data_IF_836104390408
#
_entry.id   IF_836104390408
#
_cell.length_a   1.000
_cell.length_b   1.000
_cell.length_c   1.000
_cell.angle_alpha   90.00
_cell.angle_beta   90.00
_cell.angle_gamma   90.00
#
_symmetry.space_group_name_H-M   'P 1'
#
loop_
_entity.id
_entity.type
_entity.pdbx_description
1 polymer ?
#
# COMPACT_ATOMS: atom_id res chain seq x y z
N UNK A 1 16.68 -21.23 -24.13
CA UNK A 1 15.67 -20.71 -23.59
C UNK A 1 15.72 -20.39 -22.05
N UNK A 2 16.06 -19.60 -21.98
CA UNK A 2 16.81 -19.17 -20.29
C UNK A 2 15.37 -19.08 -19.00
N UNK A 3 15.00 -20.02 -18.53
CA UNK A 3 14.23 -20.03 -17.30
C UNK A 3 14.99 -18.54 -16.34
N UNK A 4 14.57 -17.62 -16.66
CA UNK A 4 14.48 -16.13 -15.04
C UNK A 4 13.90 -17.31 -13.99
N UNK A 5 14.42 -18.21 -12.59
CA UNK A 5 13.68 -18.14 -12.34
C UNK A 5 13.34 -16.61 -11.50
N UNK A 6 12.30 -15.86 -11.81
CA UNK A 6 11.33 -14.75 -10.77
C UNK A 6 11.86 -15.67 -10.12
N UNK A 7 12.22 -15.26 -8.58
CA UNK A 7 12.14 -15.60 -7.22
C UNK A 7 10.67 -15.63 -6.53
N UNK A 8 10.10 -15.95 -5.94
CA UNK A 8 9.47 -15.83 -5.34
C UNK A 8 8.47 -14.76 -5.24
N UNK A 9 8.28 -13.63 -5.90
CA UNK A 9 8.17 -12.31 -5.23
C UNK A 9 6.03 -12.58 -5.10
N UNK A 10 6.42 -12.71 -3.40
CA UNK A 10 5.13 -12.18 -2.71
C UNK A 10 4.96 -10.56 -2.70
N UNK A 11 3.90 -10.43 -3.71
CA UNK A 11 3.16 -9.50 -4.02
C UNK A 11 1.59 -9.46 -2.96
N UNK A 12 2.00 -10.50 -2.30
CA UNK A 12 0.49 -10.90 -1.44
C UNK A 12 0.69 -9.98 0.02
N UNK A 13 -0.84 -9.52 -0.45
CA UNK A 13 -1.22 -8.59 0.71
C UNK A 13 -1.43 -9.56 2.28
N UNK A 14 -0.77 -8.82 3.15
CA UNK A 14 -1.03 -10.37 4.51
C UNK A 14 -1.47 -9.38 5.19
N UNK A 15 -2.66 -10.37 6.20
CA UNK A 15 -3.27 -9.69 7.30
C UNK A 15 -2.34 -9.16 8.46
N UNK A 16 -2.35 -8.13 8.92
CA UNK A 16 -1.67 -7.82 10.20
C UNK A 16 -2.65 -8.25 11.09
N UNK A 17 -4.19 -7.81 10.67
CA UNK A 17 -5.41 -8.13 11.92
C UNK A 17 -6.12 -8.73 11.19
N UNK A 18 -6.61 -10.15 11.13
CA UNK A 18 -7.40 -11.05 10.64
C UNK A 18 -8.83 -9.78 9.93
N UNK A 19 -8.91 -9.67 8.38
CA UNK A 19 -10.08 -9.42 8.29
C UNK A 19 -10.50 -7.53 8.67
N UNK A 20 -9.74 -6.66 8.97
CA UNK A 20 -9.61 -5.60 9.81
C UNK A 20 -8.25 -4.89 9.34
N UNK A 21 -7.32 -5.38 9.10
CA UNK A 21 -5.63 -4.73 8.87
C UNK A 21 -4.94 -5.66 7.79
N UNK A 22 -4.77 -5.20 6.68
CA UNK A 22 -3.47 -6.00 5.81
C UNK A 22 -2.51 -4.48 5.67
N UNK A 23 -1.54 -5.28 4.95
CA UNK A 23 -0.55 -4.67 4.82
C UNK A 23 0.28 -5.64 3.24
N UNK A 24 0.68 -4.17 2.49
CA UNK A 24 1.76 -4.82 1.01
C UNK A 24 2.45 -3.99 1.08
N UNK A 25 3.63 -4.61 0.15
CA UNK A 25 4.33 -3.75 -1.06
C UNK A 25 4.02 -2.78 -1.75
N UNK A 26 4.78 -2.10 -2.76
CA UNK A 26 3.89 -1.44 -3.24
C UNK A 26 3.63 -2.45 -5.01
N UNK A 27 2.83 -2.00 -6.10
CA UNK A 27 2.31 -2.79 -6.94
C UNK A 27 3.46 -2.61 -8.00
N UNK A 28 4.28 -4.29 -8.03
CA UNK A 28 5.11 -4.10 -9.05
C UNK A 28 6.69 -4.25 -8.17
N UNK A 29 6.56 -3.52 -7.37
CA UNK A 29 7.78 -4.24 -6.60
C UNK A 29 9.29 -5.18 -6.74
N UNK A 30 10.47 -5.15 -6.53
CA UNK A 30 11.16 -3.83 -6.40
C UNK A 30 11.46 -3.19 -7.51
N UNK A 31 10.40 -3.17 -8.96
CA UNK A 31 10.94 -2.96 -10.00
C UNK A 31 10.39 -1.00 -9.92
N UNK A 32 11.04 -0.18 -11.01
CA UNK A 32 10.69 1.26 -10.52
C UNK A 32 10.06 1.65 -11.71
N UNK A 33 9.68 0.79 -12.66
CA UNK A 33 9.22 1.35 -13.68
C UNK A 33 8.28 -0.60 -14.02
N UNK A 34 7.13 -0.80 -13.18
CA UNK A 34 6.56 -1.84 -13.27
C UNK A 34 5.62 -2.18 -14.30
N UNK A 35 5.72 -3.49 -15.47
CA UNK A 35 5.01 -3.27 -16.48
C UNK A 35 3.06 -3.09 -15.11
N UNK A 36 1.64 -2.85 -16.34
CA UNK A 36 0.45 -2.53 -16.10
C UNK A 36 0.31 -3.69 -15.57
N UNK A 37 0.56 -5.01 -15.84
CA UNK A 37 0.04 -6.00 -15.45
C UNK A 37 0.16 -6.50 -14.14
N UNK A 38 1.87 -6.06 -13.57
CA UNK A 38 1.72 -6.25 -12.25
C UNK A 38 1.07 -5.30 -11.09
N UNK A 39 0.55 -4.06 -11.50
CA UNK A 39 -0.42 -3.07 -11.12
C UNK A 39 -1.60 -3.64 -10.90
N UNK A 40 -2.05 -4.29 -12.04
CA UNK A 40 -3.51 -4.98 -12.06
C UNK A 40 -3.71 -5.90 -11.05
N UNK A 41 -2.57 -7.17 -11.48
CA UNK A 41 -2.58 -8.08 -10.51
C UNK A 41 -2.50 -7.81 -8.94
N UNK A 42 -1.81 -6.69 -8.94
CA UNK A 42 -1.91 -6.16 -6.98
C UNK A 42 -3.17 -5.67 -7.06
N UNK A 43 -4.13 -4.71 -7.36
CA UNK A 43 -5.10 -4.57 -7.14
C UNK A 43 -6.53 -5.17 -6.96
N UNK A 44 -5.78 -6.51 -7.96
CA UNK A 44 -6.97 -7.73 -8.19
C UNK A 44 -6.83 -8.43 -6.42
N UNK A 45 -5.49 -8.38 -6.54
CA UNK A 45 -5.17 -9.18 -5.13
C UNK A 45 -5.97 -8.62 -3.42
N UNK A 46 -5.60 -7.28 -3.52
CA UNK A 46 -5.99 -6.95 -2.86
C UNK A 46 -7.82 -6.84 -2.64
N UNK A 47 -8.38 -6.62 -3.93
CA UNK A 47 -9.99 -6.69 -3.91
C UNK A 47 -10.44 -8.39 -3.49
N UNK A 48 -9.35 -9.44 -4.08
CA UNK A 48 -9.66 -10.58 -3.68
C UNK A 48 -9.70 -11.21 -2.16
N UNK A 49 -8.35 -10.18 -1.74
CA UNK A 49 -8.33 -10.33 -0.02
C UNK A 49 -9.63 -9.62 0.78
N UNK A 50 -10.79 -8.92 -0.15
CA UNK A 50 -11.70 -8.17 0.78
C UNK A 50 -11.39 -7.17 1.21
N UNK A 51 -10.31 -6.29 0.59
CA UNK A 51 -10.22 -5.32 1.10
C UNK A 51 -11.04 -4.00 0.33
N UNK A 52 -11.64 -2.95 1.55
CA UNK A 52 -12.38 -2.00 0.71
C UNK A 52 -11.52 -0.51 1.05
N UNK A 53 -10.64 -0.33 1.56
CA UNK A 53 -9.43 0.86 1.36
C UNK A 53 -8.07 0.52 1.33
N UNK A 54 -7.36 1.70 1.15
CA UNK A 54 -5.93 1.22 0.91
C UNK A 54 -5.44 2.74 1.80
N UNK A 55 -4.53 2.47 2.48
CA UNK A 55 -3.58 3.81 2.47
C UNK A 55 -2.11 3.52 2.44
N UNK A 56 -1.81 4.60 1.23
CA UNK A 56 -0.91 4.47 0.64
C UNK A 56 0.42 5.44 1.36
N UNK A 57 1.53 5.02 1.70
CA UNK A 57 2.44 5.97 2.35
C UNK A 57 4.00 6.20 0.72
N UNK A 58 3.40 6.17 -0.19
CA UNK A 58 4.47 6.05 -1.42
C UNK A 58 5.02 7.78 -1.59
N UNK A 59 5.77 8.48 -0.86
CA UNK A 59 6.23 9.45 -1.83
C UNK A 59 5.27 9.95 -3.16
N UNK A 60 5.78 11.25 -3.55
CA UNK A 60 5.73 11.62 -4.89
C UNK A 60 6.78 11.11 -5.89
N UNK A 61 8.14 11.04 -5.54
CA UNK A 61 9.11 10.26 -6.27
C UNK A 61 8.54 8.85 -6.53
N UNK A 62 8.28 8.06 -5.36
CA UNK A 62 8.07 6.73 -5.80
C UNK A 62 6.55 6.34 -5.97
N UNK A 63 5.76 7.68 -6.28
CA UNK A 63 4.25 7.78 -7.21
C UNK A 63 4.58 7.89 -8.92
N UNK A 64 5.70 8.46 -9.15
CA UNK A 64 5.81 9.02 -10.64
C UNK A 64 6.54 7.61 -11.18
N UNK A 65 6.80 6.58 -10.50
CA UNK A 65 6.84 4.88 -10.94
C UNK A 65 5.74 4.56 -11.81
N UNK A 66 4.70 5.07 -11.54
CA UNK A 66 3.77 4.35 -12.29
C UNK A 66 3.04 5.57 -13.54
N UNK A 67 3.45 6.76 -13.45
CA UNK A 67 3.67 7.85 -15.09
C UNK A 67 3.48 7.12 -16.19
N UNK A 68 4.40 5.78 -16.39
CA UNK A 68 4.93 5.41 -18.01
C UNK A 68 3.11 4.74 -18.18
N UNK A 69 2.82 4.17 -17.13
CA UNK A 69 1.45 3.46 -17.39
C UNK A 69 0.27 4.22 -17.72
N UNK A 70 -0.24 4.16 -18.59
CA UNK A 70 -1.75 4.40 -18.95
C UNK A 70 -3.11 3.62 -17.45
N UNK A 71 -3.23 4.06 -16.98
CA UNK A 71 -3.81 3.67 -15.28
C UNK A 71 -4.86 4.61 -15.31
N UNK A 72 -5.33 4.98 -16.51
CA UNK A 72 -6.20 6.67 -16.55
C UNK A 72 -5.89 7.90 -15.80
N UNK A 73 -6.75 8.75 -15.61
CA UNK A 73 -6.72 10.40 -15.44
C UNK A 73 -6.17 10.23 -13.73
N UNK A 74 -4.50 10.51 -13.46
CA UNK A 74 -3.96 10.92 -12.21
C UNK A 74 -3.30 8.93 -11.65
N UNK A 75 -2.96 8.14 -12.31
CA UNK A 75 -1.99 7.26 -12.17
C UNK A 75 -2.63 6.21 -10.57
N UNK A 76 -1.62 5.80 -10.22
CA UNK A 76 -2.09 4.76 -9.05
C UNK A 76 -3.29 4.53 -8.50
N UNK A 77 -3.06 6.26 -7.69
CA UNK A 77 -4.66 5.97 -6.72
C UNK A 77 -5.56 6.07 -7.54
N UNK A 78 -5.85 6.90 -8.58
CA UNK A 78 -6.60 6.92 -8.98
C UNK A 78 -7.08 5.70 -10.02
N UNK A 79 -6.33 4.64 -10.16
CA UNK A 79 -6.67 3.16 -10.62
C UNK A 79 -7.20 2.34 -9.40
N UNK A 80 -6.82 2.61 -8.02
CA UNK A 80 -7.24 2.03 -7.30
C UNK A 80 -8.50 2.26 -6.85
N UNK A 81 -8.99 3.62 -6.95
CA UNK A 81 -10.35 4.36 -6.82
C UNK A 81 -11.71 3.61 -7.90
N UNK A 82 -10.66 4.01 -9.10
CA UNK A 82 -11.56 3.42 -10.14
C UNK A 82 -11.97 1.88 -9.95
N UNK A 83 -11.56 0.88 -9.43
CA UNK A 83 -11.78 -0.28 -9.30
C UNK A 83 -12.47 -0.94 -7.63
N UNK A 84 -13.00 0.00 -7.18
CA UNK A 84 -13.91 0.40 -6.20
C UNK A 84 -13.34 0.49 -4.88
N UNK A 85 -11.90 0.65 -4.80
CA UNK A 85 -10.97 0.87 -3.45
C UNK A 85 -11.07 2.14 -2.93
N UNK A 86 -11.13 2.40 -2.16
CA UNK A 86 -11.42 4.35 -1.19
C UNK A 86 -9.75 4.36 -0.45
N UNK A 87 -9.34 5.36 -1.01
CA UNK A 87 -7.77 5.44 -1.21
C UNK A 87 -7.29 6.87 -0.46
N UNK A 88 -6.50 6.83 0.61
CA UNK A 88 -6.29 7.37 1.41
C UNK A 88 -4.53 7.83 0.78
N UNK A 89 -4.07 8.86 1.02
CA UNK A 89 -2.58 8.72 0.41
C UNK A 89 -2.21 10.14 1.33
N UNK A 90 -0.91 9.29 2.64
CA UNK A 90 0.18 9.77 3.20
C UNK A 90 1.12 9.86 2.48
N UNK A 91 1.59 10.81 2.21
CA UNK A 91 3.50 10.92 1.39
C UNK A 91 3.92 10.82 2.33
N UNK A 92 4.78 9.91 2.72
CA UNK A 92 5.88 9.76 3.79
C UNK A 92 7.28 9.47 2.71
N UNK A 93 8.49 10.38 3.55
CA UNK A 93 9.55 10.18 3.02
C UNK A 93 10.51 9.01 3.17
N UNK A 94 10.75 8.56 2.04
CA UNK A 94 12.17 7.40 2.06
C UNK A 94 13.14 7.27 3.40
N UNK A 95 13.80 6.38 3.78
CA UNK A 95 14.93 6.67 4.42
C UNK A 95 14.97 7.50 5.63
N UNK A 96 13.92 7.69 6.50
CA UNK A 96 14.12 8.48 7.87
C UNK A 96 13.53 7.71 8.99
N UNK A 97 14.46 7.98 10.09
CA UNK A 97 14.39 7.53 11.34
C UNK A 97 13.66 8.89 12.48
N UNK A 98 12.39 8.12 12.75
CA UNK A 98 11.56 6.93 12.28
C UNK A 98 11.04 6.98 11.54
N UNK A 99 10.59 5.44 10.89
CA UNK A 99 9.96 5.76 9.61
C UNK A 99 8.83 6.66 9.14
N UNK A 100 7.82 6.75 10.28
CA UNK A 100 6.93 7.59 9.98
C UNK A 100 7.14 8.85 11.19
N UNK A 101 6.80 9.99 11.34
CA UNK A 101 6.75 10.95 12.32
C UNK A 101 5.46 10.66 12.88
N UNK A 102 5.12 11.65 14.57
CA UNK A 102 4.09 11.82 15.23
C UNK A 102 3.04 12.22 14.26
N UNK A 103 3.60 12.87 13.27
CA UNK A 103 2.12 13.79 12.12
C UNK A 103 1.82 12.82 11.80
N UNK A 104 2.23 12.11 10.70
CA UNK A 104 2.13 11.08 10.11
C UNK A 104 1.75 10.00 10.36
N UNK A 105 1.55 9.57 11.80
CA UNK A 105 1.15 8.23 12.52
C UNK A 105 -0.15 8.76 12.58
N UNK A 106 -0.20 10.18 13.31
CA UNK A 106 -1.86 10.60 13.88
C UNK A 106 -2.42 10.49 12.23
N UNK A 107 -2.20 11.29 11.11
CA UNK A 107 -2.64 11.26 10.04
C UNK A 107 -3.04 9.56 9.23
N UNK A 108 -2.41 9.00 9.56
CA UNK A 108 -2.76 6.79 9.34
C UNK A 108 -3.75 6.65 10.39
N UNK A 109 -3.99 6.94 11.79
CA UNK A 109 -4.79 6.92 12.37
C UNK A 109 -6.21 7.56 12.14
N UNK A 110 -6.35 8.60 12.04
CA UNK A 110 -7.75 9.63 11.25
C UNK A 110 -7.76 8.83 9.98
N UNK A 111 -7.01 8.45 9.00
CA UNK A 111 -7.41 8.14 8.00
C UNK A 111 -7.77 6.89 8.23
N UNK A 112 -7.57 5.93 8.86
CA UNK A 112 -7.72 4.49 9.48
C UNK A 112 -9.15 4.83 9.52
N UNK A 113 -9.33 5.65 10.97
CA UNK A 113 -10.57 5.61 11.42
C UNK A 113 -12.01 6.23 10.27
N UNK A 114 -11.71 6.47 9.28
CA UNK A 114 -12.39 7.28 8.44
C UNK A 114 -13.18 6.13 7.14
N UNK A 115 -12.14 5.20 7.11
CA UNK A 115 -11.82 4.27 5.82
C UNK A 115 -12.70 3.09 6.07
N UNK A 116 -13.54 2.41 5.31
CA UNK A 116 -14.02 1.31 5.50
C UNK A 116 -13.16 0.08 5.75
N UNK A 117 -13.70 -0.59 6.58
CA UNK A 117 -12.54 -2.35 6.42
C UNK A 117 -13.07 -3.08 5.78
N UNK A 118 -11.63 -3.97 5.54
CA UNK A 118 -10.83 -4.27 5.51
C UNK A 118 -9.90 -3.08 4.93
N UNK A 119 -8.76 -2.56 5.90
CA UNK A 119 -7.69 -1.88 5.31
C UNK A 119 -6.61 -2.10 5.07
N UNK A 120 -5.70 -2.21 4.23
CA UNK A 120 -4.69 -2.30 3.72
C UNK A 120 -3.92 -1.29 3.57
N UNK A 121 -2.48 -1.48 4.36
CA UNK A 121 -1.82 -0.25 4.59
C UNK A 121 -0.36 -0.90 3.33
N UNK A 122 0.30 0.04 2.42
CA UNK A 122 1.24 -0.07 2.09
C UNK A 122 2.59 0.93 1.68
N UNK A 123 3.48 0.68 1.49
CA UNK A 123 5.01 1.59 1.56
C UNK A 123 5.30 1.18 -0.35
N UNK A 124 6.64 1.46 -0.13
CA UNK A 124 7.87 0.75 -1.46
C UNK A 124 7.74 -0.85 -1.27
N UNK A 125 8.94 -1.16 0.05
CA UNK A 125 9.06 -2.50 0.33
C UNK A 125 7.90 -3.43 1.53
N UNK A 126 7.02 -2.72 1.79
CA UNK A 126 5.96 -3.20 2.70
C UNK A 126 6.26 -3.35 4.42
N UNK A 127 7.86 -2.78 4.40
CA UNK A 127 8.78 -3.25 5.69
C UNK A 127 8.28 -2.19 6.65
N UNK A 128 9.05 -0.98 6.51
CA UNK A 128 9.37 -0.08 7.23
C UNK A 128 8.23 1.13 7.30
N UNK A 129 7.87 1.73 6.59
CA UNK A 129 6.82 2.54 6.26
C UNK A 129 5.25 2.22 7.30
N UNK A 130 5.50 0.84 6.49
CA UNK A 130 3.66 0.03 6.84
C UNK A 130 3.90 -0.84 7.59
N UNK A 131 5.11 -1.31 8.15
CA UNK A 131 5.20 -1.71 9.70
C UNK A 131 4.92 -0.92 10.81
N UNK A 132 5.76 0.55 10.71
CA UNK A 132 5.46 1.57 11.80
C UNK A 132 3.48 2.09 11.58
N UNK A 133 3.00 1.80 10.65
CA UNK A 133 1.43 2.17 10.65
C UNK A 133 0.50 1.05 10.93
N UNK A 134 1.17 -0.38 10.95
CA UNK A 134 0.36 -1.26 11.45
C UNK A 134 0.65 -1.40 12.54
N UNK A 135 1.60 -1.42 13.13
CA UNK A 135 1.98 -1.43 14.56
C UNK A 135 1.16 0.06 15.34
N UNK A 136 1.54 0.97 15.15
CA UNK A 136 0.27 1.89 15.46
C UNK A 136 -0.72 1.86 15.67
N UNK A 137 -1.49 1.56 14.51
CA UNK A 137 -2.90 1.29 14.64
C UNK A 137 -3.09 0.22 15.83
N UNK A 138 -2.47 -0.92 15.11
CA UNK A 138 -2.74 -2.46 16.40
C UNK A 138 -2.65 -1.76 18.00
N UNK A 139 -2.03 -1.40 17.90
CA UNK A 139 -1.67 -0.45 19.83
C UNK A 139 -2.63 0.53 19.69
N UNK A 140 -3.28 0.95 18.93
CA UNK A 140 -4.25 1.85 19.25
C UNK A 140 -5.65 0.91 19.70
N UNK A 141 -6.07 -0.19 18.83
CA UNK A 141 -6.82 -0.82 18.54
C UNK A 141 -6.72 -1.99 20.11
N UNK A 142 -5.78 -2.17 20.84
CA UNK A 142 -5.15 -3.20 21.58
C UNK A 142 -5.21 -2.28 22.83
N UNK A 143 -5.38 -0.83 22.93
CA UNK A 143 -5.23 -0.08 24.03
C UNK A 143 -6.60 0.69 24.59
N UNK A 144 -7.83 0.26 24.11
CA UNK A 144 -9.05 0.81 23.74
C UNK A 144 -9.87 0.18 25.01
#
# INVERSE_FOLDING_TARGET
>A
MDSFPFSKETYEAEWAIDGVLARAQRPGYPVDRPPAEAVHRWVDAALTLGVQSVICLLDYEQLSHYDHIELGDNGLLAHCRARGLNVAHIPADDYKTPPLSETELAEVWDAYQRLEKPVLVHCSAGRDRAGAAVEHIRALLGGG
#
